data_IF_005355724135
#
_entry.id   IF_005355724135
#
_cell.length_a   1.000
_cell.length_b   1.000
_cell.length_c   1.000
_cell.angle_alpha   90.00
_cell.angle_beta   90.00
_cell.angle_gamma   90.00
#
_symmetry.space_group_name_H-M   'P 1'
#
loop_
_entity.id
_entity.type
_entity.pdbx_description
1 polymer ?
#
# COMPACT_ATOMS: atom_id res chain seq x y z
N UNK A 1 -26.84 9.76 17.69
CA UNK A 1 -26.96 10.73 17.02
C UNK A 1 -25.24 10.68 17.02
N UNK A 2 -24.58 10.75 17.92
CA UNK A 2 -23.45 10.93 18.08
C UNK A 2 -22.64 9.44 17.03
N UNK A 3 -22.77 8.33 16.96
CA UNK A 3 -22.13 7.22 16.11
C UNK A 3 -22.78 7.79 14.46
N UNK A 4 -24.19 8.24 14.19
CA UNK A 4 -24.23 8.75 13.15
C UNK A 4 -23.52 9.83 12.66
N UNK A 5 -23.24 10.68 13.31
CA UNK A 5 -22.42 11.98 13.00
C UNK A 5 -20.94 11.67 12.94
N UNK A 6 -20.38 10.35 13.23
CA UNK A 6 -18.82 10.25 13.54
C UNK A 6 -18.80 9.73 11.96
N UNK A 7 -20.11 8.68 11.40
CA UNK A 7 -19.64 8.01 10.36
C UNK A 7 -20.32 8.98 9.07
N UNK A 8 -20.33 10.22 9.79
CA UNK A 8 -20.81 11.21 8.38
C UNK A 8 -20.08 12.25 8.28
N UNK A 9 -19.57 12.04 9.25
CA UNK A 9 -17.70 13.21 9.48
C UNK A 9 -17.08 13.38 8.10
N UNK A 10 -16.73 14.46 8.11
CA UNK A 10 -15.74 14.66 6.37
C UNK A 10 -14.60 13.94 6.23
N UNK A 11 -13.79 13.49 7.88
CA UNK A 11 -12.61 13.02 8.09
C UNK A 11 -12.76 11.59 8.05
N UNK A 12 -14.46 11.04 8.14
CA UNK A 12 -14.13 9.44 7.96
C UNK A 12 -14.59 9.41 6.91
N UNK A 13 -15.22 9.71 6.26
CA UNK A 13 -15.56 10.04 4.57
C UNK A 13 -14.19 9.65 3.88
N UNK A 14 -13.39 10.69 4.31
CA UNK A 14 -11.79 10.94 3.52
C UNK A 14 -11.39 9.28 4.31
N UNK A 15 -11.34 9.46 5.02
CA UNK A 15 -10.31 8.09 5.93
C UNK A 15 -10.99 6.73 4.96
N UNK A 16 -12.37 6.73 4.43
CA UNK A 16 -12.75 5.40 4.15
C UNK A 16 -12.48 5.61 2.77
N UNK A 17 -12.64 6.47 1.93
CA UNK A 17 -11.59 6.41 0.67
C UNK A 17 -10.40 6.81 0.15
N UNK A 18 -9.45 7.18 1.53
CA UNK A 18 -8.10 6.74 1.25
C UNK A 18 -7.97 5.43 1.54
N UNK A 19 -8.56 4.41 2.64
CA UNK A 19 -8.00 3.34 3.07
C UNK A 19 -8.93 2.21 1.65
N UNK A 20 -10.04 2.56 1.05
CA UNK A 20 -10.05 2.09 0.13
C UNK A 20 -9.20 1.89 -1.18
N UNK A 21 -8.84 3.15 -1.34
CA UNK A 21 -8.02 3.16 -2.74
C UNK A 21 -6.48 2.84 -2.68
N UNK A 22 -6.06 2.76 -1.65
CA UNK A 22 -4.70 2.39 -1.54
C UNK A 22 -4.09 0.83 -1.09
N UNK A 23 -5.22 0.68 -0.21
CA UNK A 23 -5.35 -0.88 -0.20
C UNK A 23 -5.68 -1.93 -1.47
N UNK A 24 -6.89 -1.14 -2.33
CA UNK A 24 -7.04 -1.38 -3.81
C UNK A 24 -5.78 -1.72 -4.49
N UNK A 25 -5.04 -0.51 -4.08
CA UNK A 25 -3.84 -0.44 -5.05
C UNK A 25 -2.97 -1.36 -5.03
N UNK A 26 -3.08 -1.79 -3.20
CA UNK A 26 -2.05 -3.27 -3.38
C UNK A 26 -2.21 -4.32 -3.62
N UNK A 27 -3.64 -4.61 -3.16
CA UNK A 27 -4.35 -6.04 -3.48
C UNK A 27 -3.89 -6.26 -5.15
N UNK A 28 -4.07 -4.81 -5.95
CA UNK A 28 -3.95 -5.17 -7.77
C UNK A 28 -2.70 -5.69 -8.02
N UNK A 29 -1.54 -4.72 -7.18
CA UNK A 29 -0.10 -5.57 -7.12
C UNK A 29 0.22 -6.16 -6.76
N UNK A 30 -0.14 -6.63 -5.85
CA UNK A 30 0.34 -8.07 -5.17
C UNK A 30 -0.97 -9.17 -5.94
N UNK A 31 -1.83 -8.62 -6.51
CA UNK A 31 -2.31 -10.23 -7.71
C UNK A 31 -1.87 -9.77 -8.92
N UNK A 32 -0.98 -8.84 -9.31
CA UNK A 32 -0.35 -8.87 -10.65
C UNK A 32 0.39 -10.11 -10.40
N UNK A 33 1.95 -9.06 -9.63
CA UNK A 33 2.83 -10.20 -9.00
C UNK A 33 2.37 -11.85 -9.09
N UNK A 34 1.30 -12.18 -7.95
CA UNK A 34 0.74 -13.87 -7.73
C UNK A 34 0.24 -14.28 -9.23
N UNK A 35 -0.26 -13.45 -10.31
CA UNK A 35 -0.69 -13.58 -11.38
C UNK A 35 0.48 -14.08 -12.18
N UNK A 36 1.31 -13.36 -12.37
CA UNK A 36 2.98 -13.13 -12.99
C UNK A 36 2.97 -14.71 -12.85
N UNK A 37 3.78 -15.19 -11.45
CA UNK A 37 4.32 -16.01 -10.70
C UNK A 37 3.67 -17.38 -11.16
N UNK A 38 2.34 -17.31 -11.58
CA UNK A 38 1.24 -18.23 -11.84
C UNK A 38 1.44 -18.65 -13.04
N UNK A 39 1.25 -18.14 -13.93
CA UNK A 39 1.90 -18.22 -15.08
C UNK A 39 3.26 -18.15 -15.38
N UNK A 40 4.08 -18.01 -15.31
CA UNK A 40 5.25 -18.66 -15.86
C UNK A 40 6.08 -20.04 -14.40
N UNK A 41 6.85 -20.64 -15.23
CA UNK A 41 7.08 -21.96 -14.30
C UNK A 41 7.85 -21.69 -12.83
N UNK A 42 7.32 -20.72 -12.28
CA UNK A 42 7.56 -19.81 -10.86
C UNK A 42 6.46 -19.84 -10.03
N UNK A 43 5.80 -21.06 -9.82
CA UNK A 43 4.81 -21.04 -8.88
C UNK A 43 5.24 -21.18 -7.36
N UNK A 44 6.46 -21.62 -7.16
CA UNK A 44 7.23 -21.62 -6.18
C UNK A 44 7.42 -19.95 -5.64
N UNK A 45 7.57 -19.05 -6.34
CA UNK A 45 7.52 -17.75 -6.28
C UNK A 45 6.18 -17.13 -5.56
N UNK A 46 5.05 -17.64 -5.47
CA UNK A 46 3.98 -16.98 -4.85
C UNK A 46 3.98 -17.20 -3.41
N UNK A 47 4.62 -18.42 -2.79
CA UNK A 47 4.85 -18.26 -1.32
C UNK A 47 5.75 -17.11 -0.72
N UNK A 48 7.10 -16.53 -1.64
CA UNK A 48 7.67 -15.92 -1.29
C UNK A 48 6.83 -14.05 -1.65
N UNK A 49 6.05 -14.00 -2.37
CA UNK A 49 5.01 -12.95 -2.39
C UNK A 49 4.06 -12.36 -1.06
N UNK A 50 3.66 -13.80 -0.27
CA UNK A 50 2.99 -13.61 0.70
C UNK A 50 3.77 -13.64 1.97
N UNK A 51 5.05 -13.89 1.85
CA UNK A 51 6.24 -12.82 3.22
C UNK A 51 6.15 -12.01 2.56
N UNK A 52 6.51 -10.87 1.46
CA UNK A 52 6.65 -10.50 1.20
C UNK A 52 5.64 -9.17 1.75
N UNK A 53 4.07 -9.41 1.61
CA UNK A 53 3.08 -9.02 1.51
C UNK A 53 3.31 -8.61 3.38
N UNK A 54 3.32 -9.41 4.08
CA UNK A 54 3.19 -9.69 5.75
C UNK A 54 4.63 -8.74 6.30
N UNK A 55 6.05 -8.85 5.50
CA UNK A 55 7.27 -7.61 5.68
C UNK A 55 6.32 -6.53 5.44
N UNK A 56 5.52 -6.10 4.25
CA UNK A 56 5.68 -5.17 3.97
C UNK A 56 4.22 -4.31 5.04
N UNK A 57 3.40 -4.96 5.29
CA UNK A 57 2.37 -4.61 6.52
C UNK A 57 2.95 -4.30 7.90
N UNK A 58 4.08 -4.79 8.21
CA UNK A 58 4.93 -5.06 9.43
C UNK A 58 5.20 -3.81 9.06
N UNK A 59 6.03 -3.68 7.74
CA UNK A 59 6.63 -2.44 8.08
C UNK A 59 6.09 -0.84 7.75
N UNK A 60 4.72 -0.83 7.41
CA UNK A 60 3.71 0.18 7.62
C UNK A 60 3.55 0.67 8.82
N UNK A 61 3.44 -0.71 9.81
CA UNK A 61 2.80 -0.28 10.75
C UNK A 61 3.83 0.19 11.88
N UNK A 62 5.14 -0.19 11.82
CA UNK A 62 6.59 0.25 12.20
C UNK A 62 6.72 1.70 11.62
N UNK A 63 6.27 2.35 10.31
CA UNK A 63 6.46 3.23 9.92
C UNK A 63 5.35 4.50 10.51
N UNK A 64 3.99 3.96 10.69
CA UNK A 64 3.33 4.46 11.51
C UNK A 64 3.63 4.67 12.84
N UNK A 65 3.96 3.73 13.72
CA UNK A 65 4.44 3.89 15.01
C UNK A 65 5.63 5.34 15.02
N UNK A 66 6.30 5.04 14.05
CA UNK A 66 7.80 5.73 14.04
C UNK A 66 6.90 7.30 13.60
N UNK A 67 6.56 7.74 12.64
CA UNK A 67 5.56 9.04 13.00
C UNK A 67 4.45 9.82 13.99
N UNK A 68 3.83 8.50 14.25
CA UNK A 68 3.03 9.03 15.60
C UNK A 68 4.12 9.45 16.77
N UNK A 69 4.87 8.54 16.86
CA UNK A 69 5.59 9.34 17.97
C UNK A 69 6.72 10.43 18.01
N UNK A 70 6.98 10.72 17.01
CA UNK A 70 7.64 11.98 16.03
C UNK A 70 6.61 12.86 16.40
N UNK A 71 5.22 12.82 15.93
CA UNK A 71 3.96 13.68 16.18
C UNK A 71 3.62 13.98 17.58
N UNK A 72 3.58 13.36 18.54
CA UNK A 72 3.36 13.28 19.69
C UNK A 72 4.68 13.99 21.28
N UNK A 73 6.03 13.80 20.24
CA UNK A 73 7.07 14.93 20.89
C UNK A 73 7.10 16.36 20.32
N UNK A 74 6.77 16.53 19.56
CA UNK A 74 7.03 17.76 18.72
C UNK A 74 5.21 18.44 19.38
N UNK A 75 5.66 19.26 20.48
CA UNK A 75 4.69 19.96 20.80
C UNK A 75 4.56 21.14 20.42
N UNK A 76 4.49 21.54 19.58
CA UNK A 76 4.45 22.40 18.43
C UNK A 76 2.73 23.10 18.11
N UNK A 77 2.56 24.28 17.70
CA UNK A 77 1.21 24.71 17.50
C UNK A 77 0.69 23.75 15.78
N UNK A 78 -0.67 23.64 16.61
CA UNK A 78 -0.95 22.37 15.76
C UNK A 78 -1.58 22.15 14.56
N UNK A 79 -2.14 23.53 13.72
CA UNK A 79 -2.13 24.50 12.43
C UNK A 79 -0.76 24.43 11.55
N UNK A 80 0.69 24.77 12.35
CA UNK A 80 1.74 24.62 11.61
C UNK A 80 2.36 23.91 11.39
N UNK A 81 2.24 22.33 12.32
CA UNK A 81 2.66 21.31 12.45
C UNK A 81 1.89 20.42 10.74
N UNK A 82 1.06 20.48 11.12
CA UNK A 82 -0.65 20.31 10.25
C UNK A 82 0.18 20.19 8.80
N UNK A 83 0.12 21.81 8.42
CA UNK A 83 0.52 22.70 7.21
C UNK A 83 1.76 22.00 6.93
N UNK A 84 2.85 21.82 7.56
CA UNK A 84 4.35 21.25 7.44
C UNK A 84 4.37 20.02 7.18
N UNK A 85 3.32 19.16 7.63
CA UNK A 85 3.63 17.93 7.29
C UNK A 85 2.76 17.29 6.09
N UNK A 86 1.70 18.37 5.72
CA UNK A 86 1.12 17.99 4.19
C UNK A 86 1.97 18.64 3.23
N UNK A 87 2.97 19.37 3.74
CA UNK A 87 4.29 20.21 2.54
C UNK A 87 5.41 19.17 2.08
N UNK A 88 5.54 18.10 3.65
CA UNK A 88 6.39 17.25 3.18
C UNK A 88 6.19 16.03 2.95
N UNK A 89 4.61 15.98 3.18
CA UNK A 89 4.38 14.32 2.47
C UNK A 89 4.04 14.43 1.21
N UNK A 90 4.27 15.63 0.83
CA UNK A 90 3.93 16.29 -0.98
C UNK A 90 5.04 15.94 -1.37
N UNK A 91 6.15 16.39 -0.97
CA UNK A 91 7.74 15.93 -1.14
C UNK A 91 8.19 15.22 -1.37
N UNK A 92 8.00 14.37 -0.34
CA UNK A 92 7.67 12.47 -0.25
C UNK A 92 7.55 11.99 -1.06
N UNK A 93 6.22 12.26 -1.85
CA UNK A 93 5.42 11.69 -2.97
C UNK A 93 5.91 12.13 -4.13
N UNK A 94 6.27 13.47 -4.60
CA UNK A 94 7.02 13.70 -5.43
C UNK A 94 8.23 13.28 -5.80
N UNK A 95 9.44 13.32 -4.48
CA UNK A 95 10.29 12.52 -4.74
C UNK A 95 10.38 11.27 -4.87
N UNK A 96 9.43 10.25 -4.87
CA UNK A 96 8.97 8.88 -4.86
C UNK A 96 8.52 8.42 -6.31
N UNK A 97 7.68 9.49 -6.92
CA UNK A 97 7.13 9.60 -8.33
C UNK A 97 8.32 10.23 -9.22
N UNK A 98 9.47 10.79 -8.81
CA UNK A 98 10.28 11.33 -9.62
C UNK A 98 11.61 10.47 -9.66
N UNK A 99 11.58 9.80 -8.46
CA UNK A 99 12.71 8.42 -8.29
C UNK A 99 12.31 6.93 -9.27
N UNK A 100 10.82 6.87 -9.60
CA UNK A 100 10.23 5.92 -10.15
C UNK A 100 10.19 6.15 -12.08
N UNK A 101 10.03 7.87 -11.92
CA UNK A 101 10.01 8.16 -13.70
C UNK A 101 11.67 8.04 -13.85
N UNK A 102 12.80 8.42 -13.27
CA UNK A 102 14.12 8.29 -13.30
C UNK A 102 14.60 7.17 -13.38
N UNK A 103 13.87 6.11 -12.70
CA UNK A 103 14.54 4.71 -12.86
C UNK A 103 14.20 3.91 -14.05
N UNK A 104 13.40 4.54 -15.37
CA UNK A 104 13.27 3.81 -16.32
C UNK A 104 14.31 3.61 -17.13
N UNK A 105 15.63 3.58 -16.83
CA UNK A 105 16.70 2.93 -17.57
C UNK A 105 16.48 0.89 -17.77
N UNK A 106 15.85 0.82 -18.85
CA UNK A 106 15.52 -0.68 -18.93
C UNK A 106 17.09 -1.39 -18.95
N UNK A 107 18.47 -0.79 -18.97
CA UNK A 107 19.45 -1.59 -18.51
C UNK A 107 19.75 -2.02 -17.79
N UNK A 108 20.02 -1.60 -16.74
CA UNK A 108 20.34 -1.65 -15.35
C UNK A 108 19.53 -3.00 -14.68
N UNK A 109 18.04 -2.55 -14.96
CA UNK A 109 17.17 -4.32 -14.64
C UNK A 109 17.94 -5.44 -15.19
N UNK A 110 18.01 -5.10 -16.33
CA UNK A 110 18.69 -6.86 -17.08
C UNK A 110 19.97 -6.90 -16.74
N UNK A 111 20.92 -6.57 -16.66
CA UNK A 111 22.57 -6.76 -15.82
C UNK A 111 21.86 -7.26 -14.67
N UNK A 112 21.26 -6.38 -13.42
CA UNK A 112 20.86 -7.51 -12.27
C UNK A 112 20.18 -8.37 -12.08
N UNK A 113 19.69 -8.85 -13.43
CA UNK A 113 18.76 -9.98 -13.97
C UNK A 113 19.14 -11.19 -14.40
N UNK A 114 20.47 -10.87 -15.04
CA UNK A 114 21.42 -11.86 -15.44
C UNK A 114 22.63 -12.36 -14.71
N UNK A 115 22.99 -12.11 -13.73
CA UNK A 115 23.79 -12.24 -12.90
C UNK A 115 23.47 -13.25 -11.28
N UNK A 116 22.50 -13.08 -11.04
CA UNK A 116 22.07 -13.40 -9.66
C UNK A 116 21.26 -14.46 -9.74
N UNK A 117 20.94 -15.53 -10.33
CA UNK A 117 20.60 -16.64 -10.78
C UNK A 117 20.83 -18.14 -9.32
N UNK A 118 19.60 -17.97 -8.69
CA UNK A 118 19.83 -19.20 -8.20
C UNK A 118 19.00 -19.51 -6.84
N UNK A 119 19.55 -18.14 -5.82
CA UNK A 119 19.18 -17.97 -4.49
C UNK A 119 18.32 -16.60 -4.18
N UNK A 120 18.95 -15.25 -5.37
CA UNK A 120 18.31 -14.12 -5.13
C UNK A 120 16.78 -13.78 -5.76
N UNK A 121 16.42 -14.55 -6.45
CA UNK A 121 15.04 -14.47 -7.38
C UNK A 121 14.11 -14.64 -6.06
N UNK A 122 14.37 -15.81 -5.04
CA UNK A 122 13.04 -15.68 -4.27
C UNK A 122 12.67 -14.57 -3.06
N UNK A 123 14.08 -14.03 -2.35
CA UNK A 123 14.34 -12.82 -1.71
C UNK A 123 14.06 -12.20 -2.44
N UNK A 124 14.37 -11.42 -3.63
CA UNK A 124 14.25 -10.45 -4.46
C UNK A 124 12.19 -10.78 -4.64
N UNK A 125 12.22 -11.35 -4.89
CA UNK A 125 10.16 -11.59 -5.12
C UNK A 125 9.91 -10.94 -3.58
N UNK A 126 10.25 -11.48 -2.78
CA UNK A 126 9.76 -10.81 -1.16
C UNK A 126 10.05 -9.22 -0.50
N UNK A 127 11.22 -9.54 -1.54
CA UNK A 127 11.65 -7.90 -0.67
C UNK A 127 10.82 -6.66 -1.87
N UNK A 128 11.10 -7.28 -3.17
CA UNK A 128 9.81 -6.52 -4.16
C UNK A 128 8.63 -5.76 -3.75
N UNK A 129 7.82 -7.08 -3.18
CA UNK A 129 5.94 -6.91 -3.26
C UNK A 129 6.18 -6.80 -1.48
N UNK A 130 7.33 -6.43 -0.55
CA UNK A 130 7.41 -6.23 0.82
C UNK A 130 7.43 -4.26 0.07
N UNK A 131 8.54 -3.66 -0.20
CA UNK A 131 8.41 -2.45 -0.29
C UNK A 131 7.40 -1.99 -1.25
N UNK A 132 6.75 -2.60 -2.25
CA UNK A 132 5.45 -1.99 -3.24
C UNK A 132 4.33 -2.02 -1.63
N UNK A 133 4.06 -2.45 -1.25
CA UNK A 133 2.81 -3.18 -0.19
C UNK A 133 3.27 -1.73 0.95
N UNK A 134 4.70 -2.04 1.35
CA UNK A 134 5.31 -0.81 2.11
C UNK A 134 4.62 0.72 1.49
N UNK A 135 4.64 1.00 0.95
CA UNK A 135 5.06 2.15 -0.21
C UNK A 135 3.02 2.50 -0.13
N UNK A 136 2.14 1.72 -0.07
CA UNK A 136 0.75 1.87 -0.33
C UNK A 136 0.19 1.94 1.21
N UNK A 137 1.03 1.35 1.99
CA UNK A 137 0.66 1.32 3.64
C UNK A 137 1.38 2.75 4.02
N UNK A 138 2.11 3.59 3.32
CA UNK A 138 3.28 4.56 4.03
C UNK A 138 2.63 5.60 3.45
N UNK A 139 1.89 5.58 2.10
CA UNK A 139 0.92 6.78 1.91
C UNK A 139 -0.43 6.49 2.48
N UNK A 140 -1.00 5.62 2.88
CA UNK A 140 -2.07 5.68 3.78
C UNK A 140 -1.59 6.20 5.21
N UNK A 141 -0.37 5.78 5.78
CA UNK A 141 -0.41 6.41 7.06
C UNK A 141 -0.42 7.78 6.70
N UNK A 142 0.60 8.68 5.92
CA UNK A 142 0.62 10.07 5.62
C UNK A 142 -0.66 10.53 5.01
N UNK A 143 -1.53 10.49 4.13
CA UNK A 143 -2.75 10.74 4.10
C UNK A 143 -3.93 11.02 5.09
N UNK A 144 -4.06 9.88 6.01
CA UNK A 144 -4.80 10.01 7.24
C UNK A 144 -4.21 10.84 8.03
N UNK A 145 -2.79 11.29 8.17
CA UNK A 145 -2.45 12.33 9.13
C UNK A 145 -2.61 13.34 8.20
N UNK A 146 -2.62 13.61 7.14
CA UNK A 146 -3.01 14.90 6.50
C UNK A 146 -4.16 15.29 6.57
N UNK A 147 -5.13 14.79 7.31
CA UNK A 147 -6.85 14.98 7.38
C UNK A 147 -6.83 15.61 8.93
N UNK A 148 -6.11 15.37 9.69
CA UNK A 148 -5.66 16.34 10.82
C UNK A 148 -6.72 16.00 12.33
N UNK A 149 -8.10 15.63 11.90
CA UNK A 149 -8.69 14.74 12.89
C UNK A 149 -8.14 13.08 12.48
N UNK A 150 -7.35 12.64 13.15
CA UNK A 150 -6.79 11.06 13.53
C UNK A 150 -7.45 10.40 13.73
N UNK A 151 -8.62 10.87 14.60
CA UNK A 151 -9.50 9.76 15.45
C UNK A 151 -10.50 9.25 14.15
N UNK A 152 -10.95 10.02 13.81
CA UNK A 152 -12.36 9.65 12.83
C UNK A 152 -11.93 9.27 11.74
N UNK A 153 -10.38 9.84 10.95
CA UNK A 153 -9.80 9.45 10.21
C UNK A 153 -9.24 7.66 9.92
N UNK A 154 -8.74 7.67 11.15
CA UNK A 154 -8.12 5.80 11.21
C UNK A 154 -9.31 5.35 11.59
N UNK A 155 -10.61 5.41 12.08
CA UNK A 155 -11.57 4.55 12.04
C UNK A 155 -11.79 4.52 10.46
N UNK A 156 -11.99 5.54 9.66
CA UNK A 156 -12.73 5.63 8.16
C UNK A 156 -11.31 4.47 7.02
N UNK A 157 -10.11 5.11 7.49
CA UNK A 157 -9.53 4.03 6.76
C UNK A 157 -9.33 2.74 7.11
N UNK A 158 -9.68 2.49 8.76
CA UNK A 158 -9.45 0.86 9.05
C UNK A 158 -11.10 0.40 8.19
N UNK A 159 -12.23 1.29 7.97
CA UNK A 159 -13.32 0.30 7.64
C UNK A 159 -13.20 0.34 5.70
N UNK A 160 -12.47 1.44 5.16
CA UNK A 160 -11.63 1.52 3.96
C UNK A 160 -11.24 -0.01 3.45
N UNK A 161 -9.58 -0.04 4.71
CA UNK A 161 -9.20 -1.41 3.92
C UNK A 161 -9.73 -2.63 4.43
N UNK A 162 -11.20 -2.71 5.24
CA UNK A 162 -11.81 -3.85 5.33
C UNK A 162 -12.69 -3.93 3.91
N UNK A 163 -13.41 -3.30 3.41
CA UNK A 163 -13.71 -3.10 2.27
C UNK A 163 -13.12 -3.57 0.78
N UNK A 164 -11.90 -2.89 1.04
CA UNK A 164 -10.85 -3.42 0.05
C UNK A 164 -10.51 -4.47 -0.05
N UNK A 165 -10.07 -5.44 1.01
CA UNK A 165 -9.70 -6.65 1.28
C UNK A 165 -10.90 -7.61 1.12
N UNK A 166 -12.49 -7.55 1.18
CA UNK A 166 -13.25 -7.75 0.95
C UNK A 166 -13.56 -8.16 -0.39
N UNK A 167 -13.44 -6.87 -1.19
CA UNK A 167 -14.20 -6.59 -2.48
C UNK A 167 -12.73 -7.31 -3.50
N UNK A 168 -11.20 -7.34 -2.54
CA UNK A 168 -9.96 -7.99 -3.20
C UNK A 168 -10.17 -9.17 -3.15
N UNK A 169 -11.20 -10.23 -2.25
CA UNK A 169 -11.36 -11.50 -1.80
C UNK A 169 -12.38 -11.98 -2.94
N UNK A 170 -13.22 -11.12 -3.16
CA UNK A 170 -14.22 -11.39 -4.17
C UNK A 170 -14.01 -11.88 -5.39
N UNK A 171 -13.00 -10.23 -5.77
CA UNK A 171 -12.56 -10.12 -7.18
C UNK A 171 -11.18 -11.68 -7.71
N UNK A 172 -10.56 -12.24 -6.67
CA UNK A 172 -9.91 -13.69 -6.57
C UNK A 172 -10.52 -14.71 -6.55
N UNK A 173 -12.01 -14.62 -5.68
CA UNK A 173 -12.76 -15.82 -5.61
C UNK A 173 -13.67 -15.54 -7.13
N UNK A 174 -14.25 -14.51 -7.21
CA UNK A 174 -14.69 -14.51 -8.60
C UNK A 174 -14.08 -14.51 -9.81
N UNK A 175 -13.06 -14.36 -9.95
CA UNK A 175 -12.56 -14.37 -10.83
C UNK A 175 -11.85 -15.86 -11.69
N UNK A 176 -12.31 -16.79 -10.44
CA UNK A 176 -11.45 -18.29 -10.68
C UNK A 176 -13.23 -18.80 -10.89
N UNK A 177 -14.34 -17.80 -11.06
CA UNK A 177 -15.45 -18.93 -11.90
C UNK A 177 -16.21 -18.19 -13.13
N UNK A 178 -15.22 -17.28 -13.27
CA UNK A 178 -15.54 -16.90 -15.00
C UNK A 178 -15.00 -17.93 -15.91
N UNK A 179 -16.13 -18.79 -16.32
CA UNK A 179 -15.78 -19.81 -17.14
C UNK A 179 -15.37 -19.32 -18.20
N UNK A 180 -13.90 -18.85 -19.05
CA UNK A 180 -13.32 -18.72 -19.92
C UNK A 180 -14.30 -18.74 -21.42
N UNK A 181 -15.38 -19.45 -21.55
CA UNK A 181 -16.08 -20.29 -22.50
C UNK A 181 -17.19 -19.30 -22.55
N UNK A 182 -17.12 -17.80 -22.24
CA UNK A 182 -18.28 -17.22 -22.78
C UNK A 182 -17.53 -15.68 -23.87
N UNK A 183 -16.00 -16.06 -23.51
CA UNK A 183 -15.28 -15.24 -24.95
C UNK A 183 -14.98 -15.64 -25.94
N UNK A 184 -15.00 -17.12 -25.84
CA UNK A 184 -14.55 -17.73 -27.88
C UNK A 184 -16.01 -18.81 -27.51
#
# INVERSE_FOLDING_TARGET
MAVLDTLMSGSFLAGASIGLRECMEAVIVTGLLISYLSKTDRREGVKWVWWGVAGGISLSVVTAAVIFSVFDALSVNLELFEGVTMVFAAVILAGVLMHLIRHQGKEDLQSWAHDSYGRYDTLGIAAITALCVWREGAETVLFTLALGDVASGSIGVFVGITAAAVIGWALFSGMMRVDIRWVF
#
